data_IF_338215182164
#
_entry.id   IF_338215182164
#
_cell.length_a   1.000
_cell.length_b   1.000
_cell.length_c   1.000
_cell.angle_alpha   90.00
_cell.angle_beta   90.00
_cell.angle_gamma   90.00
#
_symmetry.space_group_name_H-M   'P 1'
#
loop_
_entity.id
_entity.type
_entity.pdbx_description
1 polymer ?
#
# COMPACT_ATOMS: atom_id res chain seq x y z
N UNK A 1 -13.01 -0.65 4.96
CA UNK A 1 -11.54 -1.09 5.85
C UNK A 1 -10.70 -0.37 5.88
N UNK A 2 -9.99 0.06 6.56
CA UNK A 2 -8.98 0.94 6.74
C UNK A 2 -7.78 0.16 5.83
N UNK A 3 -6.82 1.06 5.31
CA UNK A 3 -6.21 0.54 4.38
C UNK A 3 -4.35 1.57 4.87
N UNK A 4 -3.14 1.22 5.06
CA UNK A 4 -2.36 1.99 5.24
C UNK A 4 -1.97 1.61 4.03
N UNK A 5 -1.71 3.45 3.17
CA UNK A 5 -1.16 3.97 2.01
C UNK A 5 0.00 4.45 2.66
N UNK A 6 1.14 3.44 1.99
CA UNK A 6 2.94 4.18 2.11
C UNK A 6 3.25 4.34 0.99
N UNK A 7 4.03 5.70 1.08
CA UNK A 7 4.67 6.47 -0.41
C UNK A 7 5.81 6.49 -0.04
N UNK A 8 6.57 6.10 -1.38
CA UNK A 8 8.03 6.12 -1.43
C UNK A 8 8.40 6.45 -2.49
N UNK A 9 9.59 7.47 -2.67
CA UNK A 9 10.35 7.73 -3.36
C UNK A 9 11.30 6.66 -4.15
N UNK A 10 11.21 5.95 -5.48
CA UNK A 10 12.27 5.20 -5.94
C UNK A 10 12.98 6.58 -6.81
N UNK A 11 14.22 5.48 -7.18
CA UNK A 11 16.15 6.17 -7.31
C UNK A 11 15.51 6.95 -8.75
N UNK A 12 14.31 6.21 -9.63
CA UNK A 12 14.54 6.81 -10.45
C UNK A 12 13.37 8.18 -10.79
N UNK A 13 13.41 8.56 -9.28
CA UNK A 13 12.28 9.80 -9.14
C UNK A 13 10.72 9.45 -9.46
N UNK A 14 10.36 8.08 -9.35
CA UNK A 14 9.00 8.17 -9.72
C UNK A 14 8.37 7.66 -7.85
N UNK A 15 7.58 8.02 -7.89
CA UNK A 15 6.45 7.65 -6.46
C UNK A 15 5.70 6.48 -6.59
N UNK A 16 5.91 6.07 -5.30
CA UNK A 16 5.62 4.57 -5.03
C UNK A 16 4.58 4.59 -4.32
N UNK A 17 3.42 3.86 -3.87
CA UNK A 17 2.93 3.22 -3.10
C UNK A 17 2.64 2.18 -3.18
N UNK A 18 2.60 1.55 -1.59
CA UNK A 18 2.47 0.46 -1.28
C UNK A 18 0.97 0.49 -0.42
N UNK A 19 0.25 -0.81 -0.64
CA UNK A 19 -1.37 -0.33 0.22
C UNK A 19 -1.44 -1.46 0.78
N UNK A 20 -1.49 -1.49 1.72
CA UNK A 20 -1.35 -2.57 2.80
C UNK A 20 -3.10 -2.57 3.39
N UNK A 21 -3.67 -3.71 3.15
CA UNK A 21 -5.25 -4.13 3.99
C UNK A 21 -4.55 -4.89 5.22
N UNK A 22 -5.48 -4.56 6.03
CA UNK A 22 -5.11 -5.29 7.50
C UNK A 22 -4.67 -4.78 8.38
N UNK A 23 -3.77 -3.32 8.00
CA UNK A 23 -3.54 -2.92 9.18
C UNK A 23 -4.06 -2.45 10.32
N UNK A 24 -3.08 -2.31 11.65
CA UNK A 24 -3.87 -2.19 12.93
C UNK A 24 -3.73 -0.67 12.66
N UNK A 25 -4.66 -0.44 13.63
CA UNK A 25 -5.28 1.14 13.00
C UNK A 25 -4.32 2.04 14.54
N UNK A 26 -3.63 1.00 15.58
CA UNK A 26 -2.95 1.67 16.64
C UNK A 26 -1.09 1.59 16.18
N UNK A 27 -0.96 1.79 14.64
CA UNK A 27 0.21 1.76 14.14
C UNK A 27 0.97 3.68 14.70
N UNK A 28 1.71 3.40 15.18
CA UNK A 28 2.27 5.02 15.35
C UNK A 28 3.47 5.10 14.51
N UNK A 29 3.31 7.04 14.05
CA UNK A 29 4.08 7.29 13.14
C UNK A 29 5.96 6.82 13.27
N UNK A 30 6.16 7.03 14.58
CA UNK A 30 7.52 6.06 14.90
C UNK A 30 7.73 4.96 14.37
N UNK A 31 6.89 4.20 14.40
CA UNK A 31 6.95 2.62 14.11
C UNK A 31 6.66 2.82 12.51
N UNK A 32 5.66 3.19 12.11
CA UNK A 32 5.60 3.19 10.48
C UNK A 32 7.01 3.99 10.07
N UNK A 33 7.41 4.93 10.26
CA UNK A 33 8.97 5.64 9.69
C UNK A 33 9.64 4.39 9.78
N UNK A 34 9.93 3.64 11.04
CA UNK A 34 10.97 3.01 10.84
C UNK A 34 11.01 1.88 10.06
N UNK A 35 9.87 1.37 9.92
CA UNK A 35 9.75 -0.07 9.30
C UNK A 35 9.44 0.52 8.00
N UNK A 36 9.25 1.37 7.44
CA UNK A 36 9.34 2.11 6.04
C UNK A 36 11.15 2.36 5.31
N UNK A 37 11.46 2.63 6.72
CA UNK A 37 13.41 2.99 6.39
C UNK A 37 14.01 1.38 6.48
N UNK A 38 13.76 0.82 7.40
CA UNK A 38 13.80 -1.02 6.94
C UNK A 38 13.61 -0.72 6.08
N UNK A 39 12.53 -0.78 5.67
CA UNK A 39 12.11 -1.58 3.84
C UNK A 39 12.53 -1.02 2.75
N UNK A 40 13.18 0.31 3.01
CA UNK A 40 14.18 0.96 1.99
C UNK A 40 15.66 0.60 2.07
N UNK A 41 16.18 0.56 3.43
CA UNK A 41 17.53 -0.21 4.11
C UNK A 41 17.86 -1.33 3.30
N UNK A 42 16.83 -2.82 3.03
CA UNK A 42 16.22 -4.02 2.82
C UNK A 42 16.88 -4.00 1.33
N UNK A 43 16.43 -3.08 0.30
CA UNK A 43 16.78 -2.98 -1.00
C UNK A 43 16.10 -4.06 -1.57
N UNK A 44 14.68 -4.51 -0.93
CA UNK A 44 13.85 -5.71 -1.34
C UNK A 44 13.61 -6.20 -2.36
N UNK A 45 13.14 -4.69 -3.52
CA UNK A 45 12.59 -4.08 -4.26
C UNK A 45 13.54 -3.69 -4.79
N UNK A 46 14.61 -3.75 -5.80
CA UNK A 46 15.43 -3.47 -6.95
C UNK A 46 14.89 -4.14 -8.20
N UNK A 47 14.76 -3.09 -9.65
CA UNK A 47 14.53 -3.55 -10.14
C UNK A 47 15.08 -3.01 -11.74
N UNK A 48 16.09 -3.69 -12.06
CA UNK A 48 17.05 -3.27 -13.50
C UNK A 48 18.41 -1.68 -12.49
N UNK A 49 18.64 -2.47 -11.24
CA UNK A 49 19.53 -1.69 -10.88
C UNK A 49 18.97 -0.52 -10.08
N UNK A 50 17.41 -0.24 -9.96
CA UNK A 50 16.93 1.02 -9.72
C UNK A 50 16.06 0.66 -8.32
N UNK A 51 16.00 1.35 -7.64
CA UNK A 51 15.43 0.66 -6.26
C UNK A 51 14.06 1.62 -6.57
N UNK A 52 13.27 0.55 -6.10
CA UNK A 52 11.54 0.88 -6.23
C UNK A 52 11.20 1.62 -5.03
N UNK A 53 11.64 1.52 -3.84
CA UNK A 53 12.01 1.94 -2.89
C UNK A 53 12.67 3.17 -1.94
N UNK A 54 13.41 3.84 -2.50
CA UNK A 54 14.56 4.14 -2.12
C UNK A 54 14.78 4.96 -0.64
N UNK A 55 13.48 5.49 -0.49
CA UNK A 55 12.91 6.87 0.12
C UNK A 55 11.54 7.23 0.51
N UNK A 56 11.62 6.58 1.97
CA UNK A 56 10.02 7.32 2.12
C UNK A 56 9.86 8.62 2.34
N UNK A 57 8.66 8.87 1.92
CA UNK A 57 8.09 9.84 1.68
C UNK A 57 6.46 10.03 2.98
N UNK A 58 5.81 9.35 3.11
CA UNK A 58 4.65 9.35 3.58
C UNK A 58 4.25 8.61 3.98
N UNK A 59 2.91 8.54 5.15
CA UNK A 59 2.38 7.12 5.38
C UNK A 59 0.81 7.62 5.97
N UNK A 60 -0.03 7.11 5.48
CA UNK A 60 -1.68 8.03 5.50
C UNK A 60 -2.82 6.62 5.60
N UNK A 61 -3.76 6.76 6.41
CA UNK A 61 -4.68 6.08 6.27
C UNK A 61 -5.98 6.02 5.37
N UNK A 62 -5.42 5.31 4.41
CA UNK A 62 -6.95 5.36 3.65
C UNK A 62 -7.95 4.60 3.65
N UNK A 63 -9.39 5.01 3.79
CA UNK A 63 -10.42 4.26 3.15
C UNK A 63 -11.00 4.06 2.52
N UNK A 64 -11.46 2.83 1.96
CA UNK A 64 -12.14 3.00 0.47
C UNK A 64 -12.91 2.62 0.91
N UNK A 65 -14.46 3.61 0.55
CA UNK A 65 -15.75 3.44 0.24
C UNK A 65 -16.41 3.23 -1.20
N UNK A 66 -16.75 2.03 -0.74
CA UNK A 66 -17.28 1.18 -2.14
C UNK A 66 -19.08 1.19 -2.12
N UNK A 67 -19.16 2.88 -2.88
CA UNK A 67 -20.73 2.83 -3.04
C UNK A 67 -21.46 2.19 -4.47
N UNK A 68 -21.73 1.24 -4.44
CA UNK A 68 -22.42 0.45 -5.24
C UNK A 68 -23.96 1.28 -5.82
N UNK A 69 -23.13 2.15 -7.11
CA UNK A 69 -24.24 2.56 -7.76
C UNK A 69 -25.41 1.94 -8.78
N UNK A 70 -24.65 0.16 -8.65
CA UNK A 70 -25.49 -0.46 -9.34
C UNK A 70 -25.00 -1.83 -9.29
N UNK A 71 -25.80 -3.10 -8.57
CA UNK A 71 -25.34 -4.55 -8.10
C UNK A 71 -26.10 -5.06 -9.25
N UNK A 72 -25.98 -5.37 -10.64
CA UNK A 72 -26.78 -6.27 -11.15
C UNK A 72 -25.68 -8.24 -10.88
N UNK A 73 -26.30 -8.63 -9.65
CA UNK A 73 -25.84 -9.77 -9.30
C UNK A 73 -26.11 -10.71 -10.85
N UNK A 74 -25.24 -11.21 -11.49
CA UNK A 74 -25.01 -12.07 -12.18
C UNK A 74 -25.22 -13.50 -11.23
N UNK A 75 -26.34 -13.71 -10.74
CA UNK A 75 -26.75 -15.15 -10.08
C UNK A 75 -25.87 -16.26 -10.55
N UNK A 76 -24.92 -16.51 -10.03
CA UNK A 76 -24.26 -17.97 -10.55
C UNK A 76 -25.18 -19.30 -10.06
N UNK A 77 -25.97 -19.29 -10.87
CA UNK A 77 -27.24 -20.40 -11.41
C UNK A 77 -26.13 -21.49 -11.23
N UNK A 78 -25.81 -22.32 -9.80
CA UNK A 78 -24.92 -23.23 -9.05
C UNK A 78 -26.13 -24.46 -10.10
N UNK A 79 -25.46 -24.49 -11.08
CA UNK A 79 -25.97 -25.99 -11.63
C UNK A 79 -25.48 -27.55 -10.77
N UNK A 80 -26.55 -28.20 -10.77
CA UNK A 80 -26.35 -29.39 -10.11
C UNK A 80 -25.89 -30.63 -10.80
#
# INVERSE_FOLDING_TARGET
MKQLDLEFLSGAGKVQHIKLKYVNENLVEETVRNAMTDLSGLKLFEKDDIEMYAKPIAARYVETIHQSIFEDKAEKVTEV
#
